data_IF_099683482783
#
_entry.id   IF_099683482783
#
_cell.length_a   1.000
_cell.length_b   1.000
_cell.length_c   1.000
_cell.angle_alpha   90.00
_cell.angle_beta   90.00
_cell.angle_gamma   90.00
#
_symmetry.space_group_name_H-M   'P 1'
#
loop_
_entity.id
_entity.type
_entity.pdbx_description
1 polymer ?
#
# COMPACT_ATOMS: atom_id res chain seq x y z
N UNK A 1 17.05 8.99 8.17
CA UNK A 1 16.39 8.26 7.07
C UNK A 1 15.08 8.96 7.33
N UNK A 2 14.68 8.06 7.15
CA UNK A 2 13.02 8.94 6.78
C UNK A 2 11.96 6.82 7.32
N UNK A 3 11.14 7.33 7.97
CA UNK A 3 9.86 6.04 8.05
C UNK A 3 8.46 6.50 7.83
N UNK A 4 8.10 5.89 6.33
CA UNK A 4 6.56 6.11 5.91
C UNK A 4 5.65 5.06 6.76
N UNK A 5 4.73 5.80 6.40
CA UNK A 5 3.02 4.82 6.59
C UNK A 5 3.11 4.11 7.91
N UNK A 6 3.62 5.18 8.61
CA UNK A 6 4.00 4.46 10.48
C UNK A 6 4.50 3.45 10.81
N UNK A 7 5.75 3.20 9.76
CA UNK A 7 6.39 1.82 9.81
C UNK A 7 6.28 1.23 9.04
N UNK A 8 5.62 1.18 7.38
CA UNK A 8 5.63 -0.06 6.88
C UNK A 8 6.98 0.03 6.15
N UNK A 9 7.14 1.47 6.28
CA UNK A 9 8.65 1.72 5.07
C UNK A 9 9.58 2.65 5.76
N UNK A 10 11.49 2.10 5.47
CA UNK A 10 11.87 2.79 6.42
C UNK A 10 13.00 3.38 5.03
N UNK A 11 12.99 3.90 5.37
CA UNK A 11 14.63 5.02 4.13
C UNK A 11 15.80 5.45 4.79
N UNK A 12 17.17 4.53 4.51
CA UNK A 12 18.92 5.11 5.20
C UNK A 12 19.11 4.79 4.42
N UNK A 13 20.14 6.13 4.03
CA UNK A 13 20.93 6.85 2.80
C UNK A 13 20.41 6.99 1.81
N UNK A 14 18.98 6.84 1.25
CA UNK A 14 18.39 6.44 0.13
C UNK A 14 17.76 4.99 -0.39
N UNK A 15 17.95 4.13 0.54
CA UNK A 15 17.90 2.49 0.33
C UNK A 15 16.91 2.59 1.10
N UNK A 16 15.79 2.23 0.68
CA UNK A 16 14.15 2.01 1.10
C UNK A 16 13.89 0.19 1.11
N UNK A 17 13.40 0.07 2.87
CA UNK A 17 13.52 -0.99 3.39
C UNK A 17 11.86 -1.57 3.40
N UNK A 18 11.25 -2.60 3.32
CA UNK A 18 9.89 -2.63 3.74
C UNK A 18 10.08 -3.40 4.58
N UNK A 19 9.24 -3.25 5.48
CA UNK A 19 8.98 -3.38 6.98
C UNK A 19 7.75 -4.43 7.31
N UNK A 20 6.67 -3.95 6.13
CA UNK A 20 5.56 -4.53 6.05
C UNK A 20 5.82 -5.96 5.00
N UNK A 21 5.03 -6.96 5.49
CA UNK A 21 5.12 -7.96 4.82
C UNK A 21 4.57 -8.40 3.68
N UNK A 22 2.20 -7.94 3.68
CA UNK A 22 1.80 -8.78 2.78
C UNK A 22 0.91 -7.42 2.92
N UNK A 23 0.18 -7.15 1.50
CA UNK A 23 -0.91 -5.86 1.46
C UNK A 23 -2.06 -6.08 0.70
N UNK A 24 -2.39 -7.74 0.35
CA UNK A 24 -3.25 -8.24 -0.78
C UNK A 24 -4.72 -8.20 0.44
N UNK A 25 -4.59 -7.56 1.24
CA UNK A 25 -5.72 -7.74 2.39
C UNK A 25 -6.75 -6.12 1.91
N UNK A 26 -5.77 -5.26 1.34
CA UNK A 26 -6.47 -3.85 0.88
C UNK A 26 -7.79 -4.01 0.11
N UNK A 27 -7.64 -4.51 -0.74
CA UNK A 27 -8.60 -4.87 -1.66
C UNK A 27 -10.20 -5.77 -1.27
N UNK A 28 -10.02 -6.37 -0.20
CA UNK A 28 -11.00 -6.85 0.69
C UNK A 28 -11.70 -6.16 1.91
N UNK A 29 -10.42 -4.92 2.49
CA UNK A 29 -11.01 -3.75 2.82
C UNK A 29 -11.80 -2.62 2.50
N UNK A 30 -11.50 -2.25 1.40
CA UNK A 30 -12.09 -1.23 0.31
C UNK A 30 -13.26 -2.43 -0.38
N UNK A 31 -13.77 -3.38 -0.53
CA UNK A 31 -15.04 -4.05 -0.65
C UNK A 31 -15.96 -3.86 0.55
N UNK A 32 -15.39 -3.39 2.01
CA UNK A 32 -15.95 -3.30 2.86
C UNK A 32 -16.03 -1.72 3.24
N UNK A 33 -15.43 -1.18 2.79
CA UNK A 33 -15.86 -0.04 2.90
C UNK A 33 -16.79 1.07 2.17
N UNK A 34 -16.20 0.08 0.81
CA UNK A 34 -17.33 0.69 -0.45
C UNK A 34 -18.66 0.98 0.30
N UNK A 35 -19.24 -0.17 0.91
CA UNK A 35 -20.77 -0.40 1.24
C UNK A 35 -21.11 0.82 2.24
N UNK A 36 -20.09 1.12 3.53
CA UNK A 36 -20.12 2.01 4.22
C UNK A 36 -20.34 3.31 3.48
N UNK A 37 -19.39 3.87 2.55
CA UNK A 37 -19.65 5.17 1.43
C UNK A 37 -21.00 5.13 1.29
N UNK A 38 -21.45 4.12 0.40
CA UNK A 38 -22.96 4.33 0.37
C UNK A 38 -23.93 4.63 1.13
N UNK A 39 -23.52 4.03 2.41
CA UNK A 39 -24.82 4.21 3.73
C UNK A 39 -23.95 5.32 4.22
N UNK A 40 -23.30 6.27 3.93
CA UNK A 40 -22.70 7.53 4.78
C UNK A 40 -22.02 8.59 3.42
N UNK A 41 -22.91 9.17 2.60
CA UNK A 41 -22.65 10.09 1.50
C UNK A 41 -21.98 11.16 2.22
N UNK A 42 -20.39 11.55 1.49
CA UNK A 42 -19.96 12.52 1.79
C UNK A 42 -18.82 12.07 2.34
N UNK A 43 -18.94 10.89 2.21
CA UNK A 43 -17.61 9.77 2.80
C UNK A 43 -16.88 9.47 1.69
N UNK A 44 -15.86 9.27 1.52
CA UNK A 44 -14.61 8.52 1.00
C UNK A 44 -13.46 7.62 1.62
N UNK A 45 -12.83 6.93 0.82
CA UNK A 45 -12.20 6.37 1.39
C UNK A 45 -10.29 6.22 -0.07
N UNK A 46 -9.38 6.40 0.98
CA UNK A 46 -8.32 5.93 0.27
C UNK A 46 -6.87 5.00 0.25
N UNK A 47 -6.77 4.51 -0.76
CA UNK A 47 -6.03 3.42 -0.81
C UNK A 47 -4.65 4.14 -0.93
N UNK A 48 -3.68 3.72 -0.02
CA UNK A 48 -2.08 3.26 -0.07
C UNK A 48 -1.42 2.45 -0.15
N UNK A 49 0.21 2.34 0.32
CA UNK A 49 0.90 0.95 -0.08
C UNK A 49 0.46 0.46 1.02
N UNK A 50 0.53 0.51 2.31
CA UNK A 50 0.52 -0.04 3.61
C UNK A 50 -0.53 -0.02 4.46
N UNK A 51 -1.85 0.82 3.87
CA UNK A 51 -2.76 1.29 4.72
C UNK A 51 -3.73 1.70 4.04
N UNK A 52 -5.37 1.49 4.53
CA UNK A 52 -6.38 2.51 3.64
C UNK A 52 -7.02 3.09 5.16
N UNK A 53 -7.26 4.39 4.52
CA UNK A 53 -8.33 5.76 4.92
C UNK A 53 -9.77 5.60 4.89
N UNK A 54 -10.64 5.81 5.72
CA UNK A 54 -11.80 6.31 5.11
C UNK A 54 -12.31 7.33 6.33
N UNK A 55 -12.35 8.12 5.31
CA UNK A 55 -12.50 9.88 5.86
C UNK A 55 -14.23 10.09 5.62
N UNK A 56 -14.75 10.43 6.90
CA UNK A 56 -16.20 10.51 6.64
C UNK A 56 -16.19 12.13 7.60
N UNK A 57 -15.42 12.80 7.40
CA UNK A 57 -15.82 14.29 8.01
C UNK A 57 -16.15 15.20 7.22
N UNK A 58 -16.50 15.01 5.66
CA UNK A 58 -17.71 15.61 4.78
C UNK A 58 -18.49 14.91 4.45
N UNK A 59 -19.29 13.73 5.89
CA UNK A 59 -20.69 13.22 5.87
C UNK A 59 -21.48 14.10 5.34
N UNK A 60 -22.66 14.03 5.09
CA UNK A 60 -23.41 14.83 5.03
C UNK A 60 -24.55 14.53 5.90
N UNK A 61 -24.70 13.77 6.85
CA UNK A 61 -25.16 13.20 7.77
C UNK A 61 -24.23 13.27 9.07
N UNK A 62 -23.71 13.85 9.38
CA UNK A 62 -22.89 14.18 10.57
C UNK A 62 -23.64 13.41 12.23
N UNK A 63 -24.87 12.97 12.28
CA UNK A 63 -25.28 11.98 13.59
C UNK A 63 -24.81 10.59 13.02
N UNK A 64 -25.03 10.28 11.55
CA UNK A 64 -24.88 8.81 11.80
C UNK A 64 -23.27 8.08 11.10
N UNK A 65 -22.07 9.44 11.65
CA UNK A 65 -20.87 9.31 11.44
C UNK A 65 -20.17 8.29 12.10
N UNK A 66 -20.92 8.31 13.69
CA UNK A 66 -20.35 7.45 14.87
C UNK A 66 -20.74 6.05 14.87
N UNK A 67 -21.93 5.90 14.22
CA UNK A 67 -22.40 4.32 14.06
C UNK A 67 -22.08 3.97 12.99
N UNK A 68 -21.79 4.65 11.77
CA UNK A 68 -20.78 3.93 10.59
C UNK A 68 -19.36 3.22 10.52
N UNK A 69 -18.89 4.45 11.70
CA UNK A 69 -17.23 4.21 12.09
C UNK A 69 -17.45 3.12 13.09
N UNK A 70 -18.09 3.02 13.79
CA UNK A 70 -18.21 2.15 15.04
C UNK A 70 -18.57 0.56 14.25
N UNK A 71 -19.48 0.65 13.56
CA UNK A 71 -19.62 -1.17 12.36
C UNK A 71 -18.45 -0.65 11.68
N UNK A 72 -17.99 0.04 10.72
CA UNK A 72 -16.77 -0.30 9.94
C UNK A 72 -15.44 -1.07 10.41
N UNK A 73 -15.06 -0.42 11.95
CA UNK A 73 -14.19 -1.15 12.68
C UNK A 73 -14.29 -2.35 12.95
N UNK A 74 -15.78 -2.44 13.61
CA UNK A 74 -16.32 -3.95 14.19
C UNK A 74 -16.02 -5.11 13.21
N UNK A 75 -16.63 -4.64 12.01
CA UNK A 75 -16.38 -5.34 10.24
C UNK A 75 -15.10 -5.55 10.15
N UNK A 76 -14.27 -4.95 10.05
CA UNK A 76 -13.15 -5.13 9.41
C UNK A 76 -11.75 -5.86 10.63
N UNK A 77 -12.07 -5.30 11.94
CA UNK A 77 -11.26 -6.43 13.32
C UNK A 77 -12.15 -7.30 13.23
N UNK A 78 -12.80 -7.98 12.68
CA UNK A 78 -13.35 -9.23 13.26
C UNK A 78 -13.07 -9.99 12.07
N UNK A 79 -13.27 -9.71 10.66
CA UNK A 79 -12.61 -10.32 9.32
C UNK A 79 -11.24 -10.60 9.21
N UNK A 80 -11.01 -9.55 9.88
CA UNK A 80 -8.74 -9.55 9.66
C UNK A 80 -8.17 -9.94 10.91
N UNK A 81 -8.89 -10.67 12.19
CA UNK A 81 -8.49 -10.45 13.25
C UNK A 81 -7.30 -11.22 13.19
N UNK A 82 -7.18 -12.63 12.61
CA UNK A 82 -6.21 -13.61 12.20
C UNK A 82 -5.10 -13.24 11.00
N UNK A 83 -5.15 -11.73 11.11
CA UNK A 83 -3.91 -11.67 9.93
C UNK A 83 -3.07 -10.02 10.24
N UNK A 84 -3.63 -10.06 11.30
CA UNK A 84 -2.91 -9.12 12.60
C UNK A 84 -3.09 -7.59 11.14
N UNK A 85 -3.79 -7.71 11.21
CA UNK A 85 -4.82 -6.27 10.56
C UNK A 85 -5.94 -5.18 11.09
N UNK A 86 -5.81 -4.05 11.40
CA UNK A 86 -6.92 -3.68 12.39
C UNK A 86 -7.02 -2.54 11.78
N UNK A 87 -8.41 -2.27 12.15
CA UNK A 87 -9.18 -0.46 11.93
C UNK A 87 -9.04 0.00 13.19
N UNK A 88 -8.69 1.51 13.39
CA UNK A 88 -8.89 2.49 14.29
C UNK A 88 -9.29 3.64 14.07
N UNK A 89 -9.65 4.61 14.67
CA UNK A 89 -10.37 5.87 14.44
C UNK A 89 -9.16 6.82 15.14
N UNK A 90 -9.33 8.18 14.63
CA UNK A 90 -8.60 8.92 15.19
C UNK A 90 -9.01 9.98 13.78
N UNK A 91 -9.37 11.18 15.04
CA UNK A 91 -10.27 12.20 14.14
C UNK A 91 -11.43 12.23 13.16
N UNK A 92 -12.32 11.31 13.20
CA UNK A 92 -13.07 11.03 12.46
C UNK A 92 -12.89 10.14 11.29
N UNK A 93 -11.36 10.12 11.49
CA UNK A 93 -10.98 8.58 10.15
C UNK A 93 -10.27 7.31 10.70
N UNK A 94 -11.12 6.79 9.72
CA UNK A 94 -10.67 5.25 10.36
C UNK A 94 -9.16 4.83 9.60
N UNK A 95 -8.60 4.50 9.88
CA UNK A 95 -7.32 3.63 9.53
C UNK A 95 -6.80 2.10 9.56
N UNK A 96 -6.70 1.58 8.67
CA UNK A 96 -6.63 0.16 8.69
C UNK A 96 -5.07 -0.02 8.23
N UNK A 97 -4.15 -1.19 8.85
CA UNK A 97 -3.01 -1.22 8.58
C UNK A 97 -2.74 -2.55 9.42
N UNK A 98 -1.22 -2.78 9.26
CA UNK A 98 -1.32 -4.41 10.06
C UNK A 98 -0.28 -3.76 11.04
N UNK A 99 -0.77 -4.25 11.96
CA UNK A 99 -0.20 -4.11 13.48
C UNK A 99 0.91 -4.34 13.91
N UNK A 100 1.52 -3.25 14.57
CA UNK A 100 3.23 -3.53 15.73
C UNK A 100 4.04 -2.57 13.94
N UNK A 101 3.81 -2.20 13.57
CA UNK A 101 4.77 -1.95 12.17
C UNK A 101 5.61 -0.81 12.73
N UNK A 102 5.11 0.31 13.52
CA UNK A 102 5.94 1.01 13.88
C UNK A 102 7.05 0.46 15.17
N UNK A 103 6.81 0.04 15.63
CA UNK A 103 7.71 -0.89 16.55
C UNK A 103 8.92 -1.65 16.01
N UNK A 104 8.67 -2.57 14.56
CA UNK A 104 8.55 -3.59 14.28
C UNK A 104 10.17 -2.79 13.27
N UNK A 105 9.45 -1.39 12.97
CA UNK A 105 10.73 -0.14 11.78
C UNK A 105 11.81 0.14 13.43
N UNK A 106 11.36 0.66 14.36
CA UNK A 106 12.49 0.78 15.61
C UNK A 106 13.12 -0.45 15.57
N UNK A 107 12.85 -1.50 16.19
CA UNK A 107 13.85 -2.93 16.24
C UNK A 107 14.65 -2.72 14.93
N UNK A 108 14.26 -2.59 13.72
CA UNK A 108 15.22 -2.73 12.30
C UNK A 108 16.10 -1.53 12.46
N UNK A 109 15.57 -0.47 12.86
CA UNK A 109 16.70 0.70 12.85
C UNK A 109 17.59 0.71 14.24
N UNK A 110 17.34 0.04 15.08
CA UNK A 110 18.25 -0.31 16.24
C UNK A 110 19.13 -1.63 15.89
N UNK A 111 18.99 -2.52 15.34
CA UNK A 111 19.57 -3.87 14.92
C UNK A 111 20.31 -3.68 13.92
N UNK A 112 19.98 -2.12 12.95
CA UNK A 112 20.83 -1.77 11.79
C UNK A 112 22.21 -1.24 11.95
N UNK A 113 21.48 -0.04 13.00
CA UNK A 113 22.55 0.80 13.13
C UNK A 113 23.78 -0.09 14.42
N UNK A 114 22.96 -0.98 15.43
CA UNK A 114 24.35 -2.02 16.29
C UNK A 114 24.94 -2.41 15.22
N UNK A 115 24.38 -3.57 14.28
CA UNK A 115 24.97 -4.03 13.30
C UNK A 115 26.51 -3.35 12.31
N UNK A 116 25.84 -2.05 12.09
CA UNK A 116 26.78 -1.06 11.50
C UNK A 116 27.98 -0.24 11.96
N UNK A 117 27.58 -0.15 13.52
CA UNK A 117 28.81 -0.07 14.58
C UNK A 117 30.02 -1.11 14.25
N UNK A 118 30.55 -2.19 13.51
CA UNK A 118 31.89 -2.85 13.44
C UNK A 118 32.44 -2.03 11.99
N UNK A 119 33.46 -1.04 12.43
CA UNK A 119 33.65 -0.52 11.08
C UNK A 119 35.06 -1.04 10.67
N UNK A 120 35.45 -2.22 10.65
CA UNK A 120 36.46 -2.76 10.30
C UNK A 120 36.06 -4.23 9.84
N UNK A 121 35.07 -4.46 9.03
CA UNK A 121 35.43 -5.28 7.96
C UNK A 121 34.72 -5.10 6.20
N UNK A 122 35.79 -4.38 5.65
CA UNK A 122 35.72 -4.44 4.58
C UNK A 122 36.54 -5.49 3.42
N UNK A 123 35.95 -6.69 4.04
CA UNK A 123 35.37 -7.87 2.93
C UNK A 123 34.64 -8.74 3.24
N UNK A 124 33.91 -8.96 1.99
CA UNK A 124 33.00 -10.47 1.19
C UNK A 124 31.43 -10.55 1.98
N UNK A 125 31.34 -9.85 1.30
CA UNK A 125 29.50 -10.10 0.33
C UNK A 125 29.16 -9.71 -0.67
N UNK A 126 29.09 -10.66 -1.51
CA UNK A 126 28.28 -10.30 -2.94
C UNK A 126 26.86 -9.69 -3.06
N UNK A 127 27.13 -8.23 -3.48
CA UNK A 127 25.94 -7.31 -3.55
C UNK A 127 25.62 -7.85 -4.96
N UNK A 128 24.68 -8.77 -5.64
CA UNK A 128 23.98 -9.09 -6.33
C UNK A 128 23.06 -7.67 -6.83
N UNK A 129 23.79 -7.09 -7.94
CA UNK A 129 23.50 -6.31 -8.47
C UNK A 129 21.94 -6.58 -9.45
N UNK A 130 20.65 -6.21 -9.09
CA UNK A 130 19.48 -6.06 -10.07
C UNK A 130 19.48 -5.31 -11.02
N UNK A 131 20.33 -5.68 -12.06
CA UNK A 131 20.12 -4.31 -13.49
C UNK A 131 19.15 -3.77 -13.27
N UNK A 132 18.44 -2.73 -13.62
CA UNK A 132 17.62 -1.58 -14.33
C UNK A 132 17.33 -2.30 -15.76
N UNK A 133 16.17 -2.39 -16.38
CA UNK A 133 16.41 -2.99 -17.87
C UNK A 133 16.51 -1.61 -18.28
N UNK A 134 17.52 -2.11 -19.30
CA UNK A 134 18.09 -0.82 -20.10
C UNK A 134 16.80 -0.49 -21.13
N UNK A 135 16.45 0.85 -21.74
CA UNK A 135 15.53 0.93 -22.63
C UNK A 135 16.20 0.44 -23.74
N UNK A 136 16.39 -0.57 -24.43
CA UNK A 136 16.23 -1.18 -25.61
C UNK A 136 15.10 0.11 -26.68
N UNK A 137 16.20 1.05 -27.76
CA UNK A 137 15.33 1.89 -28.67
C UNK A 137 15.78 0.83 -29.75
N UNK A 138 14.59 0.29 -31.15
CA UNK A 138 15.18 -0.36 -32.14
C UNK A 138 13.92 0.55 -32.90
N UNK A 139 13.90 1.43 -33.78
CA UNK A 139 13.27 1.89 -34.92
C UNK A 139 13.65 3.03 -35.50
N UNK A 140 14.59 2.60 -36.60
CA UNK A 140 14.78 3.33 -37.63
C UNK A 140 15.15 2.33 -38.73
N UNK A 141 14.37 1.85 -39.45
CA UNK A 141 14.11 1.02 -40.85
C UNK A 141 12.47 0.78 -41.36
N UNK A 142 12.43 2.27 -42.12
CA UNK A 142 11.56 1.89 -43.61
C UNK A 142 10.00 1.13 -43.52
N UNK A 143 9.14 1.90 -44.26
CA UNK A 143 7.98 1.74 -44.35
C UNK A 143 7.31 0.92 -45.45
N UNK A 144 6.39 -0.04 -45.19
CA UNK A 144 5.29 -0.26 -46.48
C UNK A 144 3.91 -0.25 -46.01
N UNK A 145 3.10 -0.09 -47.27
CA UNK A 145 1.59 0.55 -46.64
C UNK A 145 1.01 -0.71 -46.90
N UNK A 146 -0.45 -0.60 -45.96
CA UNK A 146 -1.03 -1.93 -46.19
C UNK A 146 -1.71 -1.88 -47.17
N UNK A 147 -2.32 -3.38 -47.63
CA UNK A 147 -3.48 -3.26 -48.38
C UNK A 147 -4.65 -3.00 -47.81
N UNK A 148 -5.53 -2.88 -48.70
CA UNK A 148 -7.10 -2.87 -48.62
C UNK A 148 -7.81 -4.04 -48.01
N UNK A 149 -9.30 -3.69 -47.50
CA UNK A 149 -9.77 -5.09 -46.91
C UNK A 149 -10.67 -5.86 -48.07
N UNK A 150 -10.86 -6.92 -48.14
CA UNK A 150 -11.99 -7.45 -48.90
C UNK A 150 -12.83 -8.19 -48.22
N UNK A 151 -14.53 -8.14 -48.18
CA UNK A 151 -15.74 -8.44 -47.17
C UNK A 151 -15.92 -9.55 -48.25
N UNK A 152 -16.05 -10.78 -47.24
CA UNK A 152 -17.62 -11.33 -48.06
C UNK A 152 -17.03 -12.89 -48.25
N UNK A 153 -18.11 -13.91 -47.93
CA UNK A 153 -19.72 -14.18 -47.44
C UNK A 153 -19.49 -15.52 -47.43
N UNK A 154 -20.36 -15.76 -46.81
CA UNK A 154 -21.32 -17.11 -46.32
C UNK A 154 -21.47 -18.08 -47.22
N UNK A 155 -21.08 -19.37 -46.77
CA UNK A 155 -22.26 -20.45 -46.50
C UNK A 155 -21.54 -21.84 -45.95
#
# INVERSE_FOLDING_TARGET
GLIAENGAYVSLNGVWYNIVDQVDWRNDVAKILEDKVERLPGSYYKINESMIKFHTENAEDQDRVASVIGDAITHINTVFDHRGIHAYVYKNVVSVQQVGLSLSAAQFLFRFYNSASDPLDTSSGQITNIQTPSQQNPSDQEQQPPASPTVSMNH
#
